data_IF_144668547070
#
_entry.id   IF_144668547070
#
_cell.length_a   1.000
_cell.length_b   1.000
_cell.length_c   1.000
_cell.angle_alpha   90.00
_cell.angle_beta   90.00
_cell.angle_gamma   90.00
#
_symmetry.space_group_name_H-M   'P 1'
#
loop_
_entity.id
_entity.type
_entity.pdbx_description
1 polymer ?
#
# COMPACT_ATOMS: atom_id res chain seq x y z
N UNK A 1 -11.94 -6.99 21.04
CA UNK A 1 -13.41 -6.35 21.28
C UNK A 1 -13.69 -6.07 22.69
N UNK A 2 -12.84 -7.19 24.03
CA UNK A 2 -12.99 -7.06 24.96
C UNK A 2 -12.84 -5.71 25.84
N UNK A 3 -11.29 -5.33 25.65
CA UNK A 3 -10.41 -3.90 25.59
C UNK A 3 -11.15 -3.04 25.62
N UNK A 4 -11.89 -2.94 23.63
CA UNK A 4 -12.16 -1.92 23.57
C UNK A 4 -13.79 -1.38 24.10
N UNK A 5 -14.30 -2.37 24.80
CA UNK A 5 -15.49 -2.35 25.67
C UNK A 5 -15.37 -1.31 26.62
N UNK A 6 -14.17 -2.00 27.49
CA UNK A 6 -13.53 -1.60 28.36
C UNK A 6 -13.33 0.39 28.37
N UNK A 7 -12.49 0.54 27.06
CA UNK A 7 -12.18 1.87 26.90
C UNK A 7 -14.31 2.73 26.64
N UNK A 8 -14.92 2.26 25.76
CA UNK A 8 -16.18 2.65 26.09
C UNK A 8 -16.62 2.99 27.19
N UNK A 9 -16.26 2.19 27.79
CA UNK A 9 -17.45 2.47 29.80
C UNK A 9 -16.26 3.85 30.14
N UNK A 10 -14.95 4.21 30.07
CA UNK A 10 -14.06 5.03 30.20
C UNK A 10 -14.63 6.63 29.79
N UNK A 11 -15.83 6.16 28.55
CA UNK A 11 -15.97 7.24 27.89
C UNK A 11 -14.77 7.43 27.02
N UNK A 12 -13.79 6.77 26.25
CA UNK A 12 -13.09 7.14 24.88
C UNK A 12 -13.75 6.10 23.92
N UNK A 13 -13.47 7.18 23.00
CA UNK A 13 -13.91 6.54 21.28
C UNK A 13 -13.07 5.78 21.25
N UNK A 14 -13.15 5.02 19.76
CA UNK A 14 -11.90 3.88 19.16
C UNK A 14 -12.52 3.37 18.08
N UNK A 15 -11.56 3.25 17.18
CA UNK A 15 -11.34 2.87 15.55
C UNK A 15 -11.13 1.82 15.71
N UNK A 16 -10.98 0.42 15.40
CA UNK A 16 -10.29 -0.63 14.94
C UNK A 16 -11.16 -1.91 13.80
N UNK A 17 -10.14 -2.45 13.01
CA UNK A 17 -10.75 -3.27 12.16
C UNK A 17 -10.73 -4.66 13.00
N UNK A 18 -11.76 -5.16 12.35
CA UNK A 18 -12.48 -6.76 13.20
C UNK A 18 -12.82 -7.45 11.82
N UNK A 19 -12.86 -8.78 11.67
CA UNK A 19 -13.46 -9.68 10.69
C UNK A 19 -14.81 -10.01 11.20
N UNK A 20 -16.24 -9.45 10.59
CA UNK A 20 -17.61 -10.38 11.33
C UNK A 20 -17.94 -11.23 10.45
N UNK A 21 -18.18 -12.26 10.86
CA UNK A 21 -18.87 -13.70 10.49
C UNK A 21 -20.64 -12.84 9.49
N UNK A 22 -20.82 -13.32 8.76
CA UNK A 22 -22.09 -13.05 8.28
C UNK A 22 -23.02 -13.87 8.32
N UNK A 23 -24.20 -14.16 8.39
CA UNK A 23 -25.24 -15.31 8.62
C UNK A 23 -25.18 -16.79 7.83
N UNK A 24 -24.48 -16.21 6.18
CA UNK A 24 -24.29 -17.57 5.44
C UNK A 24 -22.61 -18.49 6.06
N UNK A 25 -21.71 -17.31 6.89
CA UNK A 25 -20.95 -18.17 7.51
C UNK A 25 -19.63 -17.23 7.00
N UNK A 26 -19.76 -16.54 5.85
CA UNK A 26 -18.39 -15.60 5.51
C UNK A 26 -17.81 -14.76 6.09
N UNK A 27 -16.60 -14.76 6.37
CA UNK A 27 -15.86 -13.71 6.93
C UNK A 27 -15.68 -12.40 5.83
N UNK A 28 -16.70 -10.95 7.08
CA UNK A 28 -16.04 -9.83 6.22
C UNK A 28 -15.36 -8.76 7.38
N UNK A 29 -13.97 -8.31 6.32
CA UNK A 29 -13.33 -7.36 7.23
C UNK A 29 -14.05 -6.45 7.41
N UNK A 30 -14.15 -5.60 8.64
CA UNK A 30 -14.94 -4.52 8.90
C UNK A 30 -13.92 -3.36 9.92
N UNK A 31 -14.32 -1.79 9.46
CA UNK A 31 -13.71 -0.74 10.47
C UNK A 31 -15.06 -0.75 11.62
N UNK A 32 -14.91 -1.27 12.32
CA UNK A 32 -15.64 -0.35 13.59
C UNK A 32 -15.02 0.89 14.26
N UNK A 33 -16.15 1.79 14.54
CA UNK A 33 -15.91 2.60 15.10
C UNK A 33 -17.05 2.73 15.92
N UNK A 34 -16.61 3.02 17.22
CA UNK A 34 -17.57 3.21 18.56
C UNK A 34 -17.31 4.52 19.19
N UNK A 35 -18.28 4.88 19.65
CA UNK A 35 -18.08 6.07 20.49
C UNK A 35 -18.93 5.81 22.06
N UNK A 36 -19.01 6.57 23.19
CA UNK A 36 -19.51 6.53 24.45
C UNK A 36 -20.85 7.04 24.29
N UNK A 37 -21.76 6.41 24.63
CA UNK A 37 -23.27 7.51 24.68
C UNK A 37 -23.56 8.50 26.18
N UNK A 38 -23.43 9.61 25.84
CA UNK A 38 -23.20 9.98 27.67
C UNK A 38 -24.52 10.78 27.61
N UNK A 39 -25.29 11.32 29.23
CA UNK A 39 -26.08 11.49 29.74
C UNK A 39 -25.48 13.16 29.55
N UNK A 40 -26.72 14.16 30.30
CA UNK A 40 -26.41 15.28 30.12
C UNK A 40 -25.53 15.83 31.47
N UNK A 41 -25.38 14.37 32.32
CA UNK A 41 -24.45 14.83 33.72
C UNK A 41 -22.97 14.14 33.71
N UNK A 42 -22.93 13.71 32.25
CA UNK A 42 -21.65 13.29 31.54
C UNK A 42 -21.60 12.00 32.05
N UNK A 43 -22.57 10.77 32.48
CA UNK A 43 -22.48 9.84 32.98
C UNK A 43 -22.40 8.59 31.35
N UNK A 44 -21.55 7.38 31.43
CA UNK A 44 -22.14 6.58 30.21
C UNK A 44 -23.36 5.90 30.12
N UNK A 45 -23.95 6.21 29.18
CA UNK A 45 -25.46 5.18 29.53
C UNK A 45 -25.92 4.04 28.23
N UNK A 46 -24.53 4.44 27.46
CA UNK A 46 -24.31 3.28 26.24
C UNK A 46 -22.64 3.21 25.20
N UNK A 47 -23.26 3.01 23.92
CA UNK A 47 -22.30 3.34 23.11
C UNK A 47 -22.90 3.30 21.94
N UNK A 48 -22.52 4.26 20.80
CA UNK A 48 -23.11 4.08 19.18
C UNK A 48 -21.76 3.29 18.65
N UNK A 49 -22.09 2.80 18.12
CA UNK A 49 -21.08 2.25 17.04
C UNK A 49 -21.61 1.51 15.42
N UNK A 50 -20.66 2.47 14.68
CA UNK A 50 -20.80 1.95 13.45
C UNK A 50 -20.06 1.26 12.66
N UNK A 51 -20.09 0.30 12.06
CA UNK A 51 -19.23 -0.52 11.46
C UNK A 51 -19.37 -0.50 9.82
N UNK A 52 -18.37 -0.89 9.19
CA UNK A 52 -18.40 -0.14 7.78
C UNK A 52 -17.06 -1.49 7.28
N UNK A 53 -17.66 -1.98 6.01
CA UNK A 53 -17.42 -3.39 5.29
C UNK A 53 -16.66 -2.45 4.58
N UNK A 54 -14.96 -3.00 4.86
CA UNK A 54 -14.05 -3.01 3.80
C UNK A 54 -13.53 -3.61 2.84
N UNK A 55 -13.79 -4.42 2.84
CA UNK A 55 -13.68 -5.97 2.24
C UNK A 55 -12.87 -4.86 0.44
N UNK A 56 -14.10 -4.50 0.01
CA UNK A 56 -13.53 -3.75 -1.63
C UNK A 56 -12.54 -2.68 -1.23
N UNK A 57 -12.07 -1.74 0.09
CA UNK A 57 -10.68 -1.16 0.24
C UNK A 57 -9.99 -1.85 -0.21
N UNK A 58 -9.87 -3.00 0.88
CA UNK A 58 -8.71 -3.62 0.70
C UNK A 58 -8.20 -4.53 -0.41
N UNK A 59 -9.15 -5.18 -0.75
CA UNK A 59 -8.99 -5.44 -2.44
C UNK A 59 -8.38 -4.60 -3.33
N UNK A 60 -8.81 -3.16 -2.97
CA UNK A 60 -8.19 -2.09 -4.33
C UNK A 60 -6.63 -1.91 -3.38
N UNK A 61 -6.49 -1.68 -2.28
CA UNK A 61 -5.27 -1.37 -1.50
C UNK A 61 -3.72 -2.84 -1.51
N UNK A 62 -4.44 -3.75 -1.98
CA UNK A 62 -3.70 -5.44 -2.57
C UNK A 62 -3.63 -4.90 -3.83
N UNK A 63 -4.06 -4.20 -4.90
CA UNK A 63 -4.51 -4.89 -6.23
C UNK A 63 -3.47 -3.29 -6.53
N UNK A 64 -3.28 -2.30 -5.64
CA UNK A 64 -2.14 -1.27 -5.94
C UNK A 64 -0.97 -1.65 -5.96
N UNK A 65 -0.82 -2.24 -4.34
CA UNK A 65 0.67 -3.22 -3.91
C UNK A 65 1.33 -3.78 -5.16
N UNK A 66 0.39 -4.93 -5.54
CA UNK A 66 1.01 -5.63 -6.85
C UNK A 66 1.41 -4.58 -7.77
N UNK A 67 0.57 -3.70 -7.95
CA UNK A 67 0.82 -2.94 -9.69
C UNK A 67 2.06 -2.09 -8.96
N UNK A 68 2.22 -1.62 -8.14
CA UNK A 68 3.42 -0.60 -7.89
C UNK A 68 4.69 -1.95 -7.58
N UNK A 69 4.68 -3.10 -7.05
CA UNK A 69 5.54 -4.30 -7.04
C UNK A 69 5.90 -3.95 -8.48
N UNK A 70 5.52 -4.39 -9.12
CA UNK A 70 5.54 -4.84 -10.74
C UNK A 70 6.13 -3.71 -11.37
N UNK A 71 5.62 -2.71 -11.06
CA UNK A 71 6.05 -1.60 -11.56
C UNK A 71 7.56 -1.28 -11.47
N UNK A 72 7.73 -1.59 -10.13
CA UNK A 72 9.43 -1.45 -9.74
C UNK A 72 10.16 -2.63 -10.30
N UNK A 73 10.08 -3.82 -10.30
CA UNK A 73 10.86 -4.80 -10.89
C UNK A 73 10.42 -4.42 -12.14
N UNK A 74 9.66 -3.65 -13.24
CA UNK A 74 9.78 -3.65 -14.65
C UNK A 74 11.47 -2.71 -14.92
N UNK A 75 10.72 -1.76 -13.73
CA UNK A 75 12.26 -0.01 -13.42
C UNK A 75 13.55 -0.86 -13.15
N UNK A 76 13.56 -1.60 -12.34
CA UNK A 76 14.87 -1.88 -12.58
C UNK A 76 15.88 -3.20 -13.58
N UNK A 77 14.34 -3.80 -13.94
CA UNK A 77 15.39 -4.44 -15.44
C UNK A 77 15.43 -3.43 -16.10
N UNK A 78 14.43 -2.22 -16.47
CA UNK A 78 14.83 -1.12 -17.51
C UNK A 78 15.84 -0.34 -17.58
N UNK A 79 16.19 -0.31 -16.23
CA UNK A 79 17.66 0.67 -15.83
C UNK A 79 19.17 0.17 -16.11
N UNK A 80 19.11 -1.48 -15.72
CA UNK A 80 19.87 -2.25 -16.15
C UNK A 80 20.27 -2.56 -17.38
N UNK A 81 19.24 -2.81 -18.47
CA UNK A 81 19.43 -2.79 -19.69
C UNK A 81 19.96 -1.63 -20.12
N UNK A 82 19.15 -0.07 -19.65
CA UNK A 82 19.93 1.07 -20.17
C UNK A 82 21.64 1.53 -19.50
N UNK A 83 22.21 1.14 -18.55
CA UNK A 83 23.13 1.31 -18.03
C UNK A 83 24.17 0.12 -18.94
N UNK A 84 23.52 -0.81 -19.07
CA UNK A 84 24.26 -1.89 -20.24
C UNK A 84 24.26 -1.28 -21.46
N UNK A 85 23.20 -0.73 -22.44
CA UNK A 85 23.63 -0.61 -23.06
C UNK A 85 24.03 0.87 -23.32
N UNK A 86 24.59 1.82 -22.56
CA UNK A 86 25.46 2.75 -22.16
C UNK A 86 26.67 2.24 -22.36
N UNK A 87 26.82 1.39 -21.42
CA UNK A 87 28.40 0.71 -21.86
C UNK A 87 28.64 0.01 -22.99
N UNK A 88 27.73 -0.62 -23.89
CA UNK A 88 28.04 -1.16 -24.79
C UNK A 88 28.43 -0.23 -25.96
N UNK A 89 27.66 1.03 -25.85
CA UNK A 89 28.30 1.88 -27.05
C UNK A 89 29.21 2.55 -26.67
N UNK A 90 30.08 2.75 -25.67
CA UNK A 90 30.95 3.15 -24.90
C UNK A 90 31.92 2.39 -25.70
N UNK A 91 31.98 1.11 -24.92
CA UNK A 91 33.32 0.16 -25.84
C UNK A 91 33.05 -0.03 -27.29
N UNK A 92 31.85 0.12 -28.22
CA UNK A 92 32.01 0.43 -29.33
C UNK A 92 32.76 1.16 -30.11
N UNK A 93 32.41 2.32 -29.43
CA UNK A 93 32.96 3.92 -29.38
C UNK A 93 34.54 3.52 -29.53
N UNK A 94 35.56 2.86 -28.46
CA UNK A 94 36.65 3.19 -27.66
C UNK A 94 37.21 2.03 -29.38
N UNK A 95 36.11 1.01 -29.42
CA UNK A 95 36.99 -0.20 -30.60
C UNK A 95 36.79 0.63 -31.75
N UNK A 96 35.96 1.25 -32.07
CA UNK A 96 35.97 2.30 -33.66
C UNK A 96 37.24 2.73 -33.25
N UNK A 97 37.63 3.83 -32.70
CA UNK A 97 39.13 4.98 -32.37
C UNK A 97 40.05 4.65 -32.72
N UNK A 98 40.61 2.81 -31.58
CA UNK A 98 41.40 1.99 -31.96
C UNK A 98 41.78 1.61 -33.39
N UNK A 99 40.53 1.53 -34.31
CA UNK A 99 40.77 1.41 -35.83
C UNK A 99 41.03 2.30 -36.60
N UNK A 100 41.14 3.25 -35.59
CA UNK A 100 41.26 4.90 -36.88
C UNK A 100 40.23 5.27 -36.70
N UNK A 101 39.19 4.79 -36.79
CA UNK A 101 37.83 5.28 -37.37
C UNK A 101 37.07 6.38 -36.22
N UNK A 102 36.03 6.68 -36.90
CA UNK A 102 35.41 8.05 -35.91
C UNK A 102 34.29 7.53 -34.79
N UNK A 103 34.02 7.91 -33.74
CA UNK A 103 33.11 7.42 -33.13
C UNK A 103 31.65 7.28 -33.52
N UNK A 104 31.03 6.11 -33.39
CA UNK A 104 29.91 5.94 -34.13
C UNK A 104 28.19 6.31 -33.34
N UNK A 105 28.59 6.52 -32.03
CA UNK A 105 27.49 6.40 -31.34
C UNK A 105 27.39 7.87 -30.24
N UNK A 106 26.68 8.80 -30.34
CA UNK A 106 26.65 9.94 -29.28
C UNK A 106 26.05 9.30 -27.51
N UNK A 107 27.17 9.03 -26.50
CA UNK A 107 27.10 8.91 -25.45
C UNK A 107 25.72 10.60 -24.74
N UNK A 108 24.59 9.83 -24.41
CA UNK A 108 23.61 11.17 -23.43
C UNK A 108 24.02 10.56 -21.82
N UNK A 109 24.35 11.54 -21.15
CA UNK A 109 24.67 11.34 -19.89
C UNK A 109 23.95 11.37 -19.02
#
# INVERSE_FOLDING_TARGET
VREQNRMRKKGIHSMYEISLMRPDGQQVPCLMNASPLLDKDGNVIGSFGMTTNIAERKQMEEELRQNVDELERFSKVAFGREKKMIQLKQEINELMLQLGQDAKYKIVK
#
